data_IF_812274868974
#
_entry.id   IF_812274868974
#
_cell.length_a   1.000
_cell.length_b   1.000
_cell.length_c   1.000
_cell.angle_alpha   90.00
_cell.angle_beta   90.00
_cell.angle_gamma   90.00
#
_symmetry.space_group_name_H-M   'P 1'
#
loop_
_entity.id
_entity.type
_entity.pdbx_description
1 polymer ?
#
# COMPACT_ATOMS: atom_id res chain seq x y z
N UNK A 1 16.84 3.71 -6.36
CA UNK A 1 16.67 5.03 -6.06
C UNK A 1 14.78 4.79 -5.47
N UNK A 2 14.61 5.39 -4.35
CA UNK A 2 13.52 5.28 -3.47
C UNK A 2 12.93 6.68 -4.21
N UNK A 3 11.36 6.28 -3.74
CA UNK A 3 10.79 7.38 -4.69
C UNK A 3 10.24 8.50 -3.22
N UNK A 4 10.07 7.99 -2.08
CA UNK A 4 10.15 8.90 -0.93
C UNK A 4 8.43 9.43 -0.85
N UNK A 5 7.58 9.30 -2.21
CA UNK A 5 6.25 10.25 -2.03
C UNK A 5 5.53 9.34 -2.33
N UNK A 6 4.99 8.10 -2.39
CA UNK A 6 4.23 7.23 -3.09
C UNK A 6 2.48 7.76 -2.92
N UNK A 7 1.59 7.96 -4.17
CA UNK A 7 0.55 8.51 -3.62
C UNK A 7 -0.50 8.29 -5.51
N UNK A 8 -1.58 8.49 -5.30
CA UNK A 8 -2.50 8.42 -6.48
C UNK A 8 -2.43 9.51 -7.70
N UNK A 9 -1.74 10.82 -7.29
CA UNK A 9 -1.62 11.79 -8.00
C UNK A 9 -0.28 11.97 -8.24
N UNK A 10 1.03 10.76 -7.87
CA UNK A 10 1.90 11.04 -8.74
C UNK A 10 2.28 9.68 -9.90
N UNK A 11 0.96 9.26 -9.95
CA UNK A 11 1.01 7.84 -10.63
C UNK A 11 0.27 8.39 -11.80
N UNK A 12 0.91 8.39 -13.51
CA UNK A 12 0.11 8.86 -14.15
C UNK A 12 0.35 7.88 -15.55
N UNK A 13 -1.31 7.15 -15.75
CA UNK A 13 -1.29 6.00 -16.78
C UNK A 13 -1.37 7.09 -18.27
N UNK A 14 -0.15 6.27 -18.81
CA UNK A 14 -0.06 7.08 -20.11
C UNK A 14 -1.03 6.34 -21.17
N UNK A 15 -1.76 5.29 -21.59
CA UNK A 15 -2.21 4.23 -22.07
C UNK A 15 -1.15 3.81 -23.32
N UNK A 16 0.58 3.84 -22.82
CA UNK A 16 1.19 3.36 -23.53
C UNK A 16 0.95 1.77 -23.71
N UNK A 17 1.84 1.11 -24.82
CA UNK A 17 2.34 -0.30 -24.43
C UNK A 17 2.82 -1.14 -23.48
N UNK A 18 2.61 -2.17 -23.21
CA UNK A 18 3.27 -3.01 -22.12
C UNK A 18 4.80 -3.06 -22.59
N UNK A 19 5.81 -2.88 -21.39
CA UNK A 19 5.69 -2.62 -20.09
C UNK A 19 5.06 -1.03 -19.49
N UNK A 20 5.42 0.03 -20.62
CA UNK A 20 5.79 1.12 -20.30
C UNK A 20 4.32 2.15 -20.14
N UNK A 21 3.44 1.46 -19.02
CA UNK A 21 1.98 2.28 -19.56
C UNK A 21 1.94 3.06 -18.44
N UNK A 22 2.52 2.99 -17.36
CA UNK A 22 2.83 4.20 -16.49
C UNK A 22 4.28 4.98 -16.06
N UNK A 23 3.93 5.94 -15.66
CA UNK A 23 4.83 7.11 -15.27
C UNK A 23 4.85 7.53 -13.91
N UNK A 24 6.10 7.15 -13.12
CA UNK A 24 6.08 7.83 -11.43
C UNK A 24 6.80 9.16 -11.76
N UNK A 25 6.04 10.22 -11.37
CA UNK A 25 6.26 11.72 -11.27
C UNK A 25 6.26 12.20 -10.08
N UNK A 26 6.95 13.18 -9.68
CA UNK A 26 7.17 14.06 -8.76
C UNK A 26 8.16 13.14 -8.08
N UNK A 27 9.59 13.55 -8.35
CA UNK A 27 10.54 12.95 -7.60
C UNK A 27 11.72 14.06 -6.76
N UNK A 28 10.68 15.12 -6.36
CA UNK A 28 11.76 15.79 -5.30
C UNK A 28 12.03 15.35 -4.18
N UNK A 29 11.23 14.10 -3.67
CA UNK A 29 11.54 13.56 -2.24
C UNK A 29 12.31 12.13 -2.66
N UNK A 30 12.11 11.84 -3.67
CA UNK A 30 12.82 10.85 -3.99
C UNK A 30 14.94 10.59 -3.79
N UNK A 31 15.26 9.53 -2.80
CA UNK A 31 16.41 9.54 -2.48
C UNK A 31 17.14 7.98 -2.76
N UNK A 32 18.41 8.00 -3.29
CA UNK A 32 19.43 6.70 -2.83
C UNK A 32 19.35 5.29 -1.33
N UNK A 33 19.03 4.22 -1.43
CA UNK A 33 18.69 3.62 -0.56
C UNK A 33 20.10 3.26 -0.29
N UNK A 34 20.40 3.33 1.12
CA UNK A 34 21.39 3.32 1.67
C UNK A 34 22.79 4.46 1.68
N UNK A 35 21.91 5.58 1.49
CA UNK A 35 22.89 6.51 1.50
C UNK A 35 21.63 7.23 2.66
N UNK A 36 22.60 8.26 3.70
CA UNK A 36 21.78 8.49 5.06
C UNK A 36 20.55 9.36 4.42
N UNK A 37 19.81 9.10 5.17
CA UNK A 37 18.45 9.93 5.15
C UNK A 37 18.91 11.35 6.16
N UNK A 38 18.05 12.41 5.37
CA UNK A 38 17.86 13.45 6.36
C UNK A 38 17.27 13.26 7.24
N UNK A 39 17.52 12.86 8.63
CA UNK A 39 16.58 12.12 10.13
C UNK A 39 14.87 12.43 9.53
N UNK A 40 14.47 11.37 9.63
CA UNK A 40 12.90 12.07 10.17
C UNK A 40 12.20 12.53 11.08
N UNK A 41 12.85 13.60 11.33
CA UNK A 41 11.81 14.67 12.65
C UNK A 41 10.50 14.53 11.70
N UNK A 42 9.93 14.65 11.03
CA UNK A 42 8.28 13.82 10.91
C UNK A 42 8.54 12.96 9.50
N UNK A 43 7.17 12.25 9.41
CA UNK A 43 7.00 11.50 7.90
C UNK A 43 6.75 12.51 7.04
N UNK A 44 7.61 12.39 5.83
CA UNK A 44 7.81 13.07 4.64
C UNK A 44 6.97 12.72 3.62
N UNK A 45 6.21 13.04 2.78
CA UNK A 45 5.50 12.53 1.75
C UNK A 45 4.12 12.13 1.98
N UNK A 46 2.87 11.87 1.39
CA UNK A 46 1.85 11.73 1.46
C UNK A 46 1.25 10.40 2.32
N UNK A 47 1.09 10.96 3.67
CA UNK A 47 0.67 10.03 4.84
C UNK A 47 0.08 9.31 4.62
N UNK A 48 -1.45 9.32 4.37
CA UNK A 48 -2.35 8.44 3.55
C UNK A 48 -1.71 7.40 2.75
N UNK A 49 -0.70 7.40 2.11
CA UNK A 49 -0.12 6.04 1.86
C UNK A 49 1.06 5.61 2.21
N UNK A 50 1.16 5.99 3.71
CA UNK A 50 2.87 5.62 4.11
C UNK A 50 2.08 3.87 4.94
N UNK A 51 3.18 2.97 5.13
CA UNK A 51 2.74 2.31 6.42
C UNK A 51 2.47 2.41 7.50
N UNK A 52 2.90 1.05 8.62
CA UNK A 52 2.87 1.45 9.79
C UNK A 52 4.27 1.73 10.86
N UNK A 53 5.20 1.41 9.91
CA UNK A 53 6.41 1.85 10.53
C UNK A 53 6.84 3.26 10.04
N UNK A 54 6.47 3.58 8.83
CA UNK A 54 6.56 4.99 8.56
C UNK A 54 5.55 5.83 9.19
N UNK A 55 4.34 5.77 9.58
CA UNK A 55 3.78 6.55 10.14
C UNK A 55 4.35 6.54 12.01
N UNK A 56 4.43 5.84 12.61
CA UNK A 56 4.08 5.43 14.25
C UNK A 56 5.82 5.25 14.54
N UNK A 57 6.79 5.18 13.31
CA UNK A 57 8.16 4.63 14.27
C UNK A 57 7.95 3.40 14.80
N UNK A 58 7.31 2.65 14.71
CA UNK A 58 6.93 1.41 16.02
C UNK A 58 6.85 -0.10 15.16
N UNK A 59 7.53 -0.78 14.46
CA UNK A 59 7.67 -2.34 13.55
C UNK A 59 6.36 -2.71 13.50
N UNK A 60 6.55 -3.44 12.27
CA UNK A 60 4.80 -4.10 12.32
C UNK A 60 4.83 -5.48 13.15
N UNK A 61 6.03 -5.93 13.10
CA UNK A 61 6.20 -7.13 14.29
C UNK A 61 7.47 -6.86 14.70
N UNK A 62 6.99 -7.07 16.26
CA UNK A 62 8.26 -7.11 16.97
C UNK A 62 9.58 -8.02 17.15
N UNK A 63 10.48 -7.56 16.90
CA UNK A 63 11.73 -8.79 16.83
C UNK A 63 11.96 -9.38 17.73
N UNK A 64 12.01 -8.70 19.38
CA UNK A 64 11.91 -9.80 20.32
C UNK A 64 10.36 -11.08 20.72
N UNK A 65 9.96 -10.20 20.38
CA UNK A 65 8.11 -11.32 20.39
C UNK A 65 8.58 -12.47 19.33
N UNK A 66 9.40 -12.35 18.41
CA UNK A 66 9.01 -13.20 16.64
C UNK A 66 9.86 -13.99 17.13
N UNK A 67 11.32 -13.42 17.93
CA UNK A 67 12.59 -14.44 18.51
C UNK A 67 11.78 -15.73 19.41
N UNK A 68 11.33 -14.95 20.16
CA UNK A 68 10.80 -16.04 21.29
C UNK A 68 9.68 -17.24 20.85
N UNK A 69 8.72 -16.53 19.88
CA UNK A 69 7.85 -17.58 19.16
C UNK A 69 8.78 -18.57 17.99
N UNK A 70 9.81 -17.91 17.54
CA UNK A 70 10.39 -18.93 16.48
C UNK A 70 10.87 -20.29 16.52
N UNK A 71 10.39 -20.82 17.67
CA UNK A 71 10.31 -22.51 17.66
C UNK A 71 9.10 -23.13 16.44
N UNK A 72 8.04 -22.62 16.19
CA UNK A 72 7.26 -23.02 15.45
C UNK A 72 6.25 -21.94 14.44
N UNK A 73 6.02 -21.11 14.72
CA UNK A 73 4.98 -20.33 13.62
C UNK A 73 5.69 -19.57 12.44
N UNK A 74 5.53 -19.90 11.28
CA UNK A 74 4.84 -18.59 10.69
C UNK A 74 3.82 -17.32 10.54
N UNK A 75 3.98 -16.41 9.76
CA UNK A 75 2.92 -15.20 9.95
C UNK A 75 1.86 -15.91 9.28
N UNK A 76 1.42 -17.36 8.98
CA UNK A 76 0.09 -17.91 8.45
C UNK A 76 -0.52 -18.90 9.50
N UNK A 77 -0.20 -18.48 10.87
CA UNK A 77 -0.65 -19.75 11.91
C UNK A 77 -1.25 -18.65 12.88
N UNK A 78 -0.59 -17.48 13.24
CA UNK A 78 -0.81 -16.79 14.57
C UNK A 78 -1.49 -15.42 14.19
N UNK A 79 -2.67 -15.03 15.74
CA UNK A 79 -3.11 -14.25 15.53
C UNK A 79 -2.40 -13.77 17.03
N UNK A 80 -1.46 -12.64 16.31
CA UNK A 80 -0.72 -11.80 16.83
C UNK A 80 -1.18 -10.62 17.96
N UNK A 81 -2.15 -10.84 18.83
CA UNK A 81 -2.19 -9.79 19.73
C UNK A 81 -1.41 -8.92 20.20
N UNK A 82 -1.20 -7.84 19.91
CA UNK A 82 -0.59 -7.20 20.61
C UNK A 82 -1.83 -6.26 21.88
N UNK A 83 -1.21 -6.56 22.90
CA UNK A 83 -1.67 -5.42 23.91
C UNK A 83 -0.77 -4.24 23.97
N UNK A 84 -1.48 -3.51 23.96
CA UNK A 84 -0.50 -2.17 24.55
C UNK A 84 -0.08 -1.93 25.66
N UNK A 85 -0.45 -2.77 26.60
CA UNK A 85 0.03 -2.74 28.19
C UNK A 85 0.85 -3.93 28.52
N UNK A 86 1.72 -4.51 27.40
CA UNK A 86 2.87 -5.50 27.67
C UNK A 86 4.51 -4.73 27.06
N UNK A 87 4.45 -2.88 26.82
CA UNK A 87 5.31 -2.79 26.71
C UNK A 87 6.36 -2.36 28.10
N UNK A 88 6.05 -2.28 28.98
CA UNK A 88 7.15 -2.17 30.23
C UNK A 88 7.78 -3.11 30.86
N UNK A 89 9.30 -3.36 30.47
CA UNK A 89 10.39 -3.34 31.12
C UNK A 89 10.92 -4.48 31.03
N UNK A 90 11.96 -4.52 29.98
CA UNK A 90 13.62 -5.52 30.12
C UNK A 90 14.16 -5.25 28.54
N UNK A 91 14.57 -4.42 27.98
CA UNK A 91 15.73 -4.16 27.20
C UNK A 91 16.12 -2.51 26.10
N UNK A 92 16.23 -1.38 27.53
CA UNK A 92 16.07 0.09 26.31
C UNK A 92 16.87 0.08 24.95
N UNK A 93 18.46 -0.69 25.38
CA UNK A 93 19.46 -0.77 24.37
C UNK A 93 18.80 -1.31 22.82
N UNK A 94 18.04 -2.15 22.65
CA UNK A 94 17.34 -3.17 22.22
C UNK A 94 16.64 -2.07 21.36
N UNK A 95 15.49 -1.93 22.42
CA UNK A 95 14.64 -1.21 21.41
C UNK A 95 15.12 0.32 21.02
N UNK A 96 16.11 1.15 21.31
CA UNK A 96 16.28 2.02 20.83
C UNK A 96 17.39 1.98 19.03
N UNK A 97 18.33 0.44 19.28
CA UNK A 97 18.31 0.41 17.95
C UNK A 97 17.74 -0.51 17.19
N UNK A 98 16.32 -0.53 17.66
CA UNK A 98 15.30 -1.40 16.98
C UNK A 98 14.78 0.09 16.20
N UNK A 99 14.51 1.24 17.21
CA UNK A 99 13.63 2.46 16.70
C UNK A 99 14.59 3.40 15.49
N UNK A 100 15.79 3.34 16.11
CA UNK A 100 16.55 4.06 14.36
C UNK A 100 16.44 3.49 13.50
N UNK A 101 16.89 2.01 13.55
CA UNK A 101 16.30 0.58 12.15
C UNK A 101 14.91 1.14 12.00
N UNK A 102 13.87 0.81 12.63
CA UNK A 102 12.60 0.94 11.80
C UNK A 102 12.17 2.38 11.14
N UNK A 103 12.57 3.48 11.40
CA UNK A 103 12.70 4.92 11.70
C UNK A 103 13.46 4.84 9.71
N UNK A 104 14.57 4.17 9.35
CA UNK A 104 14.99 4.48 7.83
C UNK A 104 13.97 3.48 7.11
N UNK A 105 13.55 4.28 6.34
CA UNK A 105 12.71 4.22 4.93
C UNK A 105 13.53 3.01 3.99
N UNK A 106 12.75 1.78 3.82
CA UNK A 106 13.20 0.47 2.79
C UNK A 106 12.38 0.24 1.86
N UNK A 107 12.84 -0.46 0.92
CA UNK A 107 11.92 -0.67 -0.42
C UNK A 107 10.78 -1.49 0.25
N UNK A 108 10.68 -1.79 1.40
CA UNK A 108 9.33 -2.51 1.56
C UNK A 108 8.27 -1.42 1.83
N UNK A 109 8.94 -0.63 2.48
CA UNK A 109 7.83 0.84 2.78
C UNK A 109 7.34 1.20 1.33
N UNK A 110 8.37 1.41 0.30
CA UNK A 110 7.90 2.01 -0.86
C UNK A 110 6.45 1.02 -1.80
N UNK A 111 6.72 -0.37 -1.77
CA UNK A 111 6.04 -1.70 -2.00
C UNK A 111 4.65 -1.35 -1.17
N UNK A 112 4.71 -0.94 0.50
CA UNK A 112 3.51 -0.88 0.85
C UNK A 112 3.07 0.19 0.59
N UNK A 113 3.19 1.37 -0.11
CA UNK A 113 2.75 2.35 -0.65
C UNK A 113 2.02 2.23 -1.74
N UNK A 114 2.51 1.54 -2.73
CA UNK A 114 2.06 0.89 -3.79
C UNK A 114 0.70 0.33 -3.37
N UNK A 115 1.05 -0.37 -2.72
CA UNK A 115 -0.35 -1.42 -1.71
C UNK A 115 -1.65 -0.54 -0.98
N UNK A 116 -1.46 -0.01 -0.65
CA UNK A 116 -2.03 1.77 0.22
C UNK A 116 -2.81 2.38 -1.09
N UNK A 117 -2.29 2.59 -1.73
CA UNK A 117 -2.97 3.63 -3.43
C UNK A 117 -3.81 2.45 -4.31
N UNK A 118 -3.50 1.19 -4.30
CA UNK A 118 -4.50 0.58 -4.84
C UNK A 118 -5.67 0.15 -3.59
N UNK A 119 -5.51 -0.08 -2.99
CA UNK A 119 -6.36 -0.11 -1.96
C UNK A 119 -7.06 1.21 -1.56
N UNK A 120 -7.00 2.35 -1.77
CA UNK A 120 -6.98 3.71 -1.84
C UNK A 120 -8.19 3.81 -2.97
N UNK A 121 -7.88 3.09 -4.22
CA UNK A 121 -8.29 3.06 -5.65
C UNK A 121 -9.83 2.32 -5.60
N UNK A 122 -9.85 1.25 -4.55
CA UNK A 122 -10.89 0.81 -4.50
C UNK A 122 -11.65 0.68 -3.50
N UNK A 123 -11.27 1.24 -2.52
CA UNK A 123 -12.56 2.02 -1.58
C UNK A 123 -12.67 3.49 -1.69
N UNK A 124 -12.22 4.06 -2.36
CA UNK A 124 -13.17 5.31 -3.12
C UNK A 124 -13.85 5.51 -4.32
N UNK A 125 -13.89 4.42 -5.19
CA UNK A 125 -14.41 4.48 -6.41
C UNK A 125 -15.44 3.52 -6.43
N UNK A 126 -16.39 4.02 -6.99
CA UNK A 126 -17.26 3.20 -7.86
C UNK A 126 -16.93 2.73 -8.76
N UNK A 127 -16.27 3.01 -9.81
CA UNK A 127 -15.75 2.18 -10.88
C UNK A 127 -14.92 3.64 -11.86
N UNK A 128 -14.40 3.60 -12.78
CA UNK A 128 -13.11 3.89 -13.26
C UNK A 128 -13.62 5.43 -13.64
N UNK A 129 -12.87 6.52 -13.05
CA UNK A 129 -13.84 7.63 -12.74
C UNK A 129 -14.82 8.11 -12.40
N UNK A 130 -15.36 7.41 -11.48
CA UNK A 130 -16.49 7.48 -10.60
C UNK A 130 -15.50 7.31 -9.14
N UNK A 131 -15.87 8.67 -8.48
CA UNK A 131 -15.77 8.11 -6.53
C UNK A 131 -16.91 8.01 -6.18
N UNK A 132 -17.00 7.03 -4.73
CA UNK A 132 -17.92 7.23 -4.28
C UNK A 132 -17.97 8.06 -2.97
N UNK A 133 -19.03 8.05 -1.82
CA UNK A 133 -18.95 8.53 -0.56
C UNK A 133 -18.02 8.17 0.38
N UNK A 134 -16.76 8.45 1.14
CA UNK A 134 -15.83 7.81 1.48
C UNK A 134 -16.73 7.41 3.10
N UNK A 135 -16.16 6.18 3.28
CA UNK A 135 -17.30 5.58 4.52
C UNK A 135 -15.80 5.92 5.92
N UNK A 136 -16.19 5.63 7.38
CA UNK A 136 -15.73 5.70 8.59
C UNK A 136 -14.19 5.31 8.52
N UNK A 137 -14.82 3.40 7.75
CA UNK A 137 -13.53 2.78 7.53
C UNK A 137 -12.32 3.29 6.79
N UNK A 138 -12.97 4.16 5.46
CA UNK A 138 -11.77 4.51 4.91
C UNK A 138 -11.03 5.68 5.53
N UNK A 139 -11.69 6.74 6.04
CA UNK A 139 -11.29 7.82 7.05
C UNK A 139 -10.23 7.20 7.69
N UNK A 140 -10.65 6.19 8.69
CA UNK A 140 -9.54 5.59 9.81
C UNK A 140 -8.25 5.26 8.93
N UNK A 141 -8.37 4.47 8.03
CA UNK A 141 -7.01 4.14 7.16
C UNK A 141 -6.46 5.43 6.60
N UNK A 142 -6.65 6.30 6.07
CA UNK A 142 -6.14 6.94 5.33
C UNK A 142 -6.35 8.84 5.67
N UNK A 143 -7.28 9.02 6.47
CA UNK A 143 -7.70 10.32 6.87
C UNK A 143 -7.72 10.63 8.39
N UNK A 144 -7.02 9.58 9.13
CA UNK A 144 -7.12 9.91 10.54
C UNK A 144 -5.69 10.47 11.44
N UNK A 145 -5.47 10.69 13.07
CA UNK A 145 -4.43 10.70 13.16
C UNK A 145 -3.20 9.66 12.55
N UNK A 146 -1.97 10.05 12.83
CA UNK A 146 -0.80 9.05 12.21
C UNK A 146 -0.81 8.07 13.38
N UNK A 147 -1.32 8.18 14.08
CA UNK A 147 -0.79 6.35 15.44
C UNK A 147 -2.26 5.85 15.10
N UNK A 148 -3.65 6.38 14.71
CA UNK A 148 -4.81 5.50 14.39
C UNK A 148 -4.50 5.00 13.26
N UNK A 149 -3.91 5.51 12.23
CA UNK A 149 -3.80 4.96 11.01
C UNK A 149 -2.82 4.33 10.94
N UNK A 150 -1.55 4.32 11.41
CA UNK A 150 -0.46 2.82 11.88
C UNK A 150 -0.95 2.12 12.56
N UNK A 151 -1.92 2.21 13.43
CA UNK A 151 -2.49 1.12 13.94
C UNK A 151 -3.27 0.08 12.93
N UNK A 152 -4.02 0.76 12.50
CA UNK A 152 -5.05 0.33 11.49
C UNK A 152 -4.21 -0.68 10.46
N UNK A 153 -3.61 -0.19 9.98
CA UNK A 153 -2.30 -0.19 8.88
C UNK A 153 -1.73 -1.42 9.18
N UNK A 154 -1.38 -1.30 10.49
CA UNK A 154 -0.85 -2.56 11.21
C UNK A 154 -1.38 -3.72 11.37
N UNK A 155 -2.43 -3.47 11.69
CA UNK A 155 -3.76 -4.90 12.04
C UNK A 155 -4.44 -5.50 10.79
N UNK A 156 -4.18 -4.49 9.69
CA UNK A 156 -5.01 -4.81 8.20
C UNK A 156 -3.46 -5.87 7.82
N UNK A 157 -2.06 -5.15 8.20
CA UNK A 157 -1.14 -6.05 8.07
C UNK A 157 -0.82 -7.55 7.87
N UNK A 158 -1.01 -7.46 9.50
CA UNK A 158 -0.93 -8.64 10.45
C UNK A 158 -2.22 -9.79 10.58
N UNK A 159 -3.30 -9.29 10.39
CA UNK A 159 -4.28 -9.90 10.51
C UNK A 159 -5.77 -9.97 9.23
N UNK A 160 -5.34 -11.38 8.54
CA UNK A 160 -6.71 -11.58 7.50
C UNK A 160 -7.84 -11.36 7.95
N UNK A 161 -8.42 -11.41 9.09
CA UNK A 161 -9.94 -10.80 9.87
C UNK A 161 -10.14 -9.16 9.43
N UNK A 162 -9.50 -8.39 10.16
CA UNK A 162 -8.80 -6.95 9.93
C UNK A 162 -8.85 -6.77 8.57
N UNK A 163 -8.45 -7.25 7.76
CA UNK A 163 -8.31 -6.95 6.34
C UNK A 163 -9.74 -7.35 5.56
N UNK A 164 -10.24 -8.54 5.73
CA UNK A 164 -11.87 -8.37 5.39
C UNK A 164 -12.46 -7.71 6.00
N UNK A 165 -12.42 -6.95 7.50
CA UNK A 165 -13.62 -6.39 7.74
C UNK A 165 -13.27 -4.97 7.30
N UNK A 166 -11.91 -4.35 7.14
CA UNK A 166 -11.54 -3.23 6.54
C UNK A 166 -11.80 -2.82 4.96
N UNK A 167 -11.10 -3.71 4.47
CA UNK A 167 -10.68 -3.59 2.67
C UNK A 167 -11.73 -4.24 1.98
N UNK A 168 -11.53 -5.58 2.19
CA UNK A 168 -12.20 -6.79 1.40
C UNK A 168 -13.71 -6.37 1.23
N UNK A 169 -13.93 -6.72 2.48
CA UNK A 169 -16.07 -6.63 2.57
C UNK A 169 -16.40 -4.83 2.15
N UNK A 170 -15.72 -4.20 2.10
CA UNK A 170 -16.09 -2.35 1.60
C UNK A 170 -15.58 -1.84 0.53
N UNK A 171 -15.27 -3.11 -0.59
CA UNK A 171 -14.68 -2.82 -1.97
C UNK A 171 -16.44 -2.68 -2.57
N UNK A 172 -16.27 -1.81 -4.05
CA UNK A 172 -17.34 -1.67 -4.72
C UNK A 172 -17.22 -3.01 -5.39
N UNK A 173 -18.64 -3.21 -6.31
CA UNK A 173 -18.49 -4.64 -7.12
C UNK A 173 -17.55 -5.21 -8.32
N UNK A 174 -17.45 -3.24 -8.82
CA UNK A 174 -16.49 -3.31 -10.05
C UNK A 174 -14.97 -3.58 -9.63
N UNK A 175 -14.85 -3.79 -8.16
CA UNK A 175 -13.68 -4.11 -8.09
C UNK A 175 -13.23 -5.70 -6.98
N UNK A 176 -14.21 -6.17 -6.78
CA UNK A 176 -14.28 -7.72 -6.70
C UNK A 176 -12.82 -8.58 -7.39
N UNK A 177 -13.00 -8.35 -8.37
CA UNK A 177 -11.86 -9.25 -8.77
C UNK A 177 -10.82 -8.91 -8.57
N UNK A 178 -10.19 -7.99 -7.76
CA UNK A 178 -8.84 -7.90 -7.38
C UNK A 178 -9.34 -8.12 -5.93
N UNK A 179 -9.76 -8.71 -5.21
CA UNK A 179 -9.94 -9.41 -3.71
C UNK A 179 -8.64 -10.00 -3.58
N UNK A 180 -8.55 -11.06 -4.22
CA UNK A 180 -7.03 -11.82 -3.89
C UNK A 180 -6.30 -11.68 -4.25
N UNK A 181 -6.19 -10.64 -5.65
CA UNK A 181 -4.59 -9.74 -5.73
C UNK A 181 -4.19 -9.05 -4.29
N UNK A 182 -5.07 -8.02 -3.46
CA UNK A 182 -4.60 -7.35 -2.63
C UNK A 182 -4.47 -8.65 -1.32
N UNK A 183 -5.40 -9.62 -1.28
CA UNK A 183 -4.66 -10.74 -0.77
C UNK A 183 -3.11 -10.70 -0.17
N UNK A 184 -3.18 -11.36 -1.78
CA UNK A 184 -1.91 -12.17 -2.09
C UNK A 184 -0.53 -10.88 -1.92
N UNK A 185 -0.78 -9.61 -2.19
CA UNK A 185 0.19 -8.22 -2.00
C UNK A 185 0.28 -8.31 -0.37
N UNK A 186 -0.33 -8.67 0.50
CA UNK A 186 -0.71 -7.93 1.61
C UNK A 186 0.18 -9.57 2.29
N UNK A 187 -0.29 -10.63 2.13
CA UNK A 187 0.85 -12.21 2.57
C UNK A 187 1.81 -11.69 2.16
N UNK A 188 2.44 -11.03 0.64
CA UNK A 188 3.43 -10.86 0.75
C UNK A 188 4.48 -9.94 1.36
N UNK A 189 3.91 -8.82 1.64
CA UNK A 189 4.36 -7.78 1.93
C UNK A 189 4.29 -8.11 3.93
N UNK A 190 3.93 -8.92 4.28
CA UNK A 190 3.36 -9.35 5.71
C UNK A 190 4.44 -10.34 6.05
N UNK A 191 5.23 -11.28 4.97
CA UNK A 191 6.24 -11.96 4.72
C UNK A 191 7.29 -11.24 4.81
N UNK A 192 7.59 -10.46 4.34
CA UNK A 192 8.78 -9.31 4.17
C UNK A 192 8.71 -8.62 5.02
N UNK A 193 7.84 -8.54 6.54
CA UNK A 193 7.86 -7.98 7.51
C UNK A 193 8.48 -8.53 9.00
N UNK A 194 7.91 -10.31 8.77
CA UNK A 194 8.19 -11.11 9.37
C UNK A 194 9.73 -11.69 9.59
N UNK A 195 9.89 -11.58 7.68
CA UNK A 195 11.39 -11.91 7.47
C UNK A 195 12.67 -10.85 8.34
N UNK A 196 12.32 -9.58 8.23
CA UNK A 196 12.78 -8.59 8.72
C UNK A 196 12.85 -8.60 10.27
N UNK A 197 12.06 -8.91 11.14
CA UNK A 197 11.58 -9.04 12.36
C UNK A 197 12.53 -10.39 12.86
N UNK A 198 12.55 -11.42 11.94
CA UNK A 198 13.57 -12.61 12.60
C UNK A 198 15.53 -12.65 11.85
N UNK A 199 14.92 -11.73 10.90
CA UNK A 199 16.55 -11.89 10.33
C UNK A 199 17.50 -10.88 10.97
N UNK A 200 16.75 -9.50 10.79
CA UNK A 200 17.51 -8.37 10.75
C UNK A 200 17.06 -7.61 10.29
N UNK A 201 16.74 -6.47 10.35
CA UNK A 201 16.41 -5.26 9.48
C UNK A 201 17.35 -4.38 8.34
N UNK A 202 18.83 -5.24 8.58
CA UNK A 202 19.52 -4.61 7.28
C UNK A 202 19.83 -6.04 6.64
N UNK A 203 19.54 -7.30 7.04
CA UNK A 203 19.97 -8.32 6.59
C UNK A 203 19.40 -8.16 5.22
N UNK A 204 20.31 -8.84 3.97
CA UNK A 204 19.62 -9.04 2.95
C UNK A 204 18.75 -9.58 2.05
N UNK A 205 18.44 -10.45 2.68
CA UNK A 205 17.71 -12.13 2.61
C UNK A 205 16.59 -11.18 3.50
N UNK A 206 16.33 -9.84 4.07
CA UNK A 206 15.25 -10.16 4.41
C UNK A 206 13.88 -9.68 3.86
N UNK A 207 14.32 -8.95 2.56
CA UNK A 207 13.61 -8.11 1.50
C UNK A 207 13.92 -8.48 0.06
N UNK A 208 14.69 -10.25 0.02
CA UNK A 208 15.07 -10.52 -0.64
C UNK A 208 13.95 -11.26 -1.85
N UNK A 209 14.05 -10.83 -3.20
CA UNK A 209 12.71 -11.28 -4.23
C UNK A 209 11.83 -11.01 -3.57
N UNK A 210 10.89 -9.95 -2.51
CA UNK A 210 9.83 -9.32 -2.18
C UNK A 210 9.25 -7.95 -3.60
N UNK A 211 9.99 -7.56 -4.25
CA UNK A 211 9.35 -6.96 -5.40
C UNK A 211 9.41 -8.13 -6.26
N UNK A 212 10.20 -8.83 -6.47
CA UNK A 212 9.53 -9.82 -7.68
C UNK A 212 8.51 -10.64 -7.53
N UNK A 213 8.34 -10.96 -6.20
CA UNK A 213 7.20 -11.82 -5.88
C UNK A 213 5.66 -10.72 -6.08
N UNK A 214 6.21 -9.42 -5.85
CA UNK A 214 4.84 -8.20 -5.91
C UNK A 214 4.36 -7.94 -7.07
N UNK A 215 5.71 -8.20 -7.79
CA UNK A 215 5.24 -8.24 -9.50
C UNK A 215 4.88 -8.99 -10.45
N UNK A 216 5.60 -10.15 -9.62
CA UNK A 216 4.58 -11.69 -10.49
C UNK A 216 2.76 -11.72 -9.93
N UNK A 217 2.62 -11.41 -8.90
CA UNK A 217 1.34 -11.65 -8.65
C UNK A 217 0.53 -10.26 -9.54
N UNK A 218 1.02 -9.28 -9.25
CA UNK A 218 0.22 -7.85 -10.54
C UNK A 218 0.49 -8.61 -12.17
N UNK A 219 1.27 -9.19 -12.41
CA UNK A 219 1.91 -9.35 -13.64
C UNK A 219 0.70 -11.50 -13.95
N UNK A 220 0.42 -11.53 -13.15
CA UNK A 220 -0.46 -12.84 -13.05
C UNK A 220 -1.94 -12.60 -13.18
N UNK A 221 -1.94 -11.81 -12.72
CA UNK A 221 -3.67 -11.60 -12.40
C UNK A 221 -3.90 -9.95 -13.90
N UNK A 222 -2.72 -9.67 -14.17
CA UNK A 222 -3.33 -9.00 -15.34
C UNK A 222 -3.30 -9.80 -16.28
N UNK A 223 -2.56 -10.39 -16.52
CA UNK A 223 -2.97 -11.75 -17.83
C UNK A 223 -4.18 -12.38 -17.57
N UNK A 224 -4.69 -12.24 -16.45
CA UNK A 224 -6.37 -13.41 -16.30
C UNK A 224 -7.14 -12.48 -16.52
N UNK A 225 -6.71 -10.80 -16.53
CA UNK A 225 -7.92 -9.82 -16.94
C UNK A 225 -8.35 -9.51 -18.29
N UNK A 226 -7.02 -9.42 -19.30
CA UNK A 226 -6.71 -9.70 -20.58
C UNK A 226 -7.66 -11.19 -21.25
N UNK A 227 -7.74 -12.34 -20.60
CA UNK A 227 -8.38 -13.18 -21.41
C UNK A 227 -9.95 -13.20 -20.39
N UNK A 228 -10.43 -12.57 -20.36
CA UNK A 228 -12.07 -12.74 -19.87
C UNK A 228 -12.64 -10.90 -20.43
N UNK A 229 -11.54 -10.05 -21.19
CA UNK A 229 -11.58 -9.20 -22.44
C UNK A 229 -12.60 -9.94 -23.35
N UNK A 230 -13.33 -10.06 -24.02
CA UNK A 230 -13.68 -10.32 -25.44
C UNK A 230 -12.89 -9.49 -26.40
N UNK A 231 -12.16 -10.23 -27.32
CA UNK A 231 -11.85 -9.10 -28.68
C UNK A 231 -12.74 -8.77 -29.45
N UNK A 232 -12.33 -7.10 -28.48
CA UNK A 232 -13.27 -6.09 -29.22
C UNK A 232 -14.07 -5.44 -28.12
N UNK A 233 -14.33 -5.63 -26.93
CA UNK A 233 -14.85 -5.30 -25.94
C UNK A 233 -14.15 -3.89 -24.71
N UNK A 234 -13.37 -3.41 -26.12
CA UNK A 234 -12.37 -2.39 -25.26
C UNK A 234 -13.41 -1.11 -24.76
N UNK A 235 -14.44 -1.02 -24.16
CA UNK A 235 -15.36 -0.13 -23.67
C UNK A 235 -14.43 0.55 -22.67
N UNK A 236 -13.43 0.83 -22.08
CA UNK A 236 -12.87 0.89 -21.02
C UNK A 236 -11.60 1.94 -21.84
N UNK A 237 -11.12 1.56 -23.48
CA UNK A 237 -10.41 2.01 -23.98
C UNK A 237 -10.86 3.48 -24.28
N UNK A 238 -12.45 2.54 -25.41
CA UNK A 238 -13.39 3.31 -25.96
C UNK A 238 -13.93 4.55 -25.59
N UNK A 239 -13.99 4.54 -24.04
CA UNK A 239 -14.50 5.39 -23.10
C UNK A 239 -13.00 6.51 -22.72
N UNK A 240 -11.96 5.73 -22.45
CA UNK A 240 -10.85 6.67 -22.41
C UNK A 240 -10.42 7.89 -23.42
N UNK A 241 -10.87 7.10 -24.60
CA UNK A 241 -10.33 7.34 -26.04
C UNK A 241 -11.72 8.52 -25.93
N UNK A 242 -13.06 8.77 -25.76
CA UNK A 242 -14.00 9.17 -25.92
C UNK A 242 -14.03 10.67 -24.50
N UNK A 243 -13.52 10.62 -23.48
CA UNK A 243 -13.13 11.15 -22.47
C UNK A 243 -12.03 12.49 -23.06
N UNK A 244 -10.83 11.94 -23.55
CA UNK A 244 -10.15 12.63 -24.06
C UNK A 244 -10.36 13.75 -24.59
N UNK A 245 -11.50 13.26 -25.46
CA UNK A 245 -11.43 14.78 -26.52
C UNK A 245 -13.43 15.30 -25.81
N UNK A 246 -13.77 15.13 -24.05
CA UNK A 246 -14.43 15.97 -23.34
C UNK A 246 -13.40 16.73 -22.49
N UNK A 247 -13.63 18.21 -23.14
CA UNK A 247 -12.82 18.88 -22.56
C UNK A 247 -14.46 19.72 -21.65
N UNK A 248 -13.68 19.90 -20.19
CA UNK A 248 -14.77 20.58 -19.48
C UNK A 248 -15.11 21.86 -19.57
N UNK A 249 -14.74 22.55 -20.22
CA UNK A 249 -14.84 23.95 -20.75
C UNK A 249 -16.90 23.79 -21.62
N UNK A 250 -16.65 22.32 -22.65
CA UNK A 250 -17.48 22.33 -23.31
C UNK A 250 -18.95 21.95 -22.58
N UNK A 251 -18.46 21.27 -20.97
CA UNK A 251 -20.06 21.01 -20.35
C UNK A 251 -20.26 22.44 -19.56
N UNK A 252 -19.68 23.46 -19.52
CA UNK A 252 -20.06 24.86 -19.20
C UNK A 252 -20.89 25.24 -19.95
N UNK A 253 -20.53 25.39 -21.13
CA UNK A 253 -21.13 26.03 -22.83
C UNK A 253 -22.44 25.22 -23.04
N UNK A 254 -22.12 23.99 -22.74
CA UNK A 254 -23.94 22.99 -22.87
C UNK A 254 -25.43 23.77 -21.77
N UNK A 255 -24.49 24.17 -20.74
CA UNK A 255 -25.64 24.57 -19.39
C UNK A 255 -25.99 26.20 -20.08
N UNK A 256 -25.42 26.56 -20.50
CA UNK A 256 -25.90 28.36 -20.89
C UNK A 256 -26.53 28.60 -22.06
N UNK A 257 -26.83 27.26 -22.64
CA UNK A 257 -27.32 27.65 -24.18
C UNK A 257 -28.93 27.31 -23.73
N UNK A 258 -29.09 26.92 -22.98
CA UNK A 258 -30.70 26.34 -22.04
C UNK A 258 -31.29 27.54 -21.73
N UNK A 259 -31.35 28.13 -21.39
CA UNK A 259 -32.00 29.16 -21.03
C UNK A 259 -32.72 30.59 -21.84
#
# INVERSE_FOLDING_TARGET
MMHGDISESNILLTGGQRPDRGLLIDLEMAFEYGKAEPTLDLPRGHRAFMGKEVLTSIPVFDPLLVQRDSGNAGPERGHYGFSDDDLEQENSQVYREVEDMSLRRQPIHELEGFFWVLCWICLTREAPGIYRQSSQKVALIFDSNLDTMGNIKGRIMIDASTMEEYVLSNLAPYFFPLKATLEDLRRILCQGYWNRAILGYEHPLAVEGLKEKFLAVLEAREASVDRLQSPGDNREIQRRTYDRWYDPIDYAASWTNAR
#
